data_IF_840143365309
#
_entry.id   IF_840143365309
#
_cell.length_a   1.000
_cell.length_b   1.000
_cell.length_c   1.000
_cell.angle_alpha   90.00
_cell.angle_beta   90.00
_cell.angle_gamma   90.00
#
_symmetry.space_group_name_H-M   'P 1'
#
loop_
_entity.id
_entity.type
_entity.pdbx_description
1 polymer ?
#
# COMPACT_ATOMS: atom_id res chain seq x y z
N UNK A 1 -1.44 -26.55 -6.07
CA UNK A 1 -1.45 -24.91 -5.87
C UNK A 1 -2.18 -24.10 -5.38
N UNK A 2 -1.87 -23.96 -4.07
CA UNK A 2 -2.87 -23.39 -3.57
C UNK A 2 -2.84 -22.08 -3.81
N UNK A 3 -3.90 -21.38 -3.77
CA UNK A 3 -4.33 -20.42 -4.64
C UNK A 3 -3.94 -18.43 -4.27
N UNK A 4 -2.91 -19.12 -2.99
CA UNK A 4 -2.10 -17.62 -2.17
C UNK A 4 -1.07 -17.16 -3.13
N UNK A 5 -0.72 -17.88 -4.58
CA UNK A 5 0.12 -16.82 -5.52
C UNK A 5 -1.08 -15.98 -6.16
N UNK A 6 -2.10 -16.44 -6.59
CA UNK A 6 -3.09 -16.06 -8.20
C UNK A 6 -2.90 -14.60 -7.79
N UNK A 7 -3.46 -13.92 -6.45
CA UNK A 7 -3.39 -12.30 -5.98
C UNK A 7 -2.01 -11.73 -6.82
N UNK A 8 -1.01 -12.15 -6.33
CA UNK A 8 0.24 -11.55 -6.80
C UNK A 8 0.52 -11.87 -8.35
N UNK A 9 0.59 -13.47 -8.55
CA UNK A 9 0.84 -13.54 -10.37
C UNK A 9 -0.34 -12.77 -10.93
N UNK A 10 -1.52 -12.71 -10.88
CA UNK A 10 -2.48 -12.02 -12.20
C UNK A 10 -2.43 -10.14 -11.46
N UNK A 11 -1.80 -9.42 -10.53
CA UNK A 11 -1.34 -8.01 -10.63
C UNK A 11 0.13 -8.44 -11.62
N UNK A 12 1.05 -8.87 -11.04
CA UNK A 12 2.06 -9.31 -12.06
C UNK A 12 2.07 -9.36 -13.77
N UNK A 13 1.21 -10.25 -14.00
CA UNK A 13 0.22 -10.47 -15.07
C UNK A 13 -0.27 -9.08 -15.94
N UNK A 14 -0.78 -8.30 -15.02
CA UNK A 14 -1.36 -7.36 -15.16
C UNK A 14 -0.48 -6.09 -15.54
N UNK A 15 0.88 -5.96 -15.22
CA UNK A 15 1.82 -5.18 -15.23
C UNK A 15 2.64 -5.46 -16.63
N UNK A 16 2.97 -6.62 -16.40
CA UNK A 16 3.54 -7.06 -17.98
C UNK A 16 2.36 -6.91 -19.47
N UNK A 17 1.64 -6.81 -19.49
CA UNK A 17 0.25 -6.98 -20.10
C UNK A 17 0.24 -5.15 -20.58
N UNK A 18 0.45 -4.10 -19.38
CA UNK A 18 0.76 -2.55 -19.66
C UNK A 18 2.09 -2.30 -20.17
N UNK A 19 3.21 -2.89 -19.63
CA UNK A 19 4.17 -2.61 -20.25
C UNK A 19 4.24 -3.23 -21.89
N UNK A 20 3.44 -4.25 -22.22
CA UNK A 20 3.37 -4.91 -23.57
C UNK A 20 2.69 -3.75 -24.56
N UNK A 21 1.83 -2.76 -23.72
CA UNK A 21 0.98 -1.98 -24.64
C UNK A 21 1.80 -1.03 -24.72
N UNK A 22 2.44 -0.22 -24.08
CA UNK A 22 3.67 0.83 -24.06
C UNK A 22 4.18 0.48 -24.99
N UNK A 23 4.99 -0.44 -25.34
CA UNK A 23 5.94 -0.74 -26.01
C UNK A 23 5.25 -0.92 -27.35
N UNK A 24 3.92 -1.51 -27.89
CA UNK A 24 3.27 -1.66 -29.39
C UNK A 24 2.86 -0.77 -29.62
N UNK A 25 2.06 0.34 -28.70
CA UNK A 25 1.33 1.72 -28.83
C UNK A 25 1.57 2.75 -28.46
N UNK A 26 2.78 3.17 -27.80
CA UNK A 26 3.32 3.94 -27.19
C UNK A 26 2.51 4.76 -26.96
N UNK A 27 1.30 4.12 -25.78
CA UNK A 27 0.76 4.77 -24.84
C UNK A 27 1.28 5.06 -23.32
N UNK A 28 1.04 5.39 -23.03
CA UNK A 28 1.85 6.32 -21.19
C UNK A 28 1.67 5.29 -20.51
N UNK A 29 2.57 4.70 -19.77
CA UNK A 29 1.85 4.14 -18.27
C UNK A 29 2.41 4.14 -16.97
N UNK A 30 1.76 3.77 -16.06
CA UNK A 30 1.93 5.08 -14.71
C UNK A 30 1.68 3.66 -14.04
N UNK A 31 2.38 2.70 -13.54
CA UNK A 31 1.74 1.49 -12.62
C UNK A 31 2.49 1.88 -10.95
N UNK A 32 1.32 2.02 -10.04
CA UNK A 32 1.45 2.22 -8.81
C UNK A 32 1.55 0.68 -8.00
N UNK A 33 2.36 0.78 -7.30
CA UNK A 33 2.36 -0.42 -6.51
C UNK A 33 2.45 0.40 -4.77
N UNK A 34 1.64 0.36 -4.28
CA UNK A 34 0.96 0.24 -2.76
C UNK A 34 1.56 -0.79 -2.28
N UNK A 35 1.61 -0.17 -1.23
CA UNK A 35 2.34 -1.36 0.22
C UNK A 35 1.14 -1.67 0.92
N UNK A 36 0.40 -2.09 1.99
CA UNK A 36 -0.78 -2.13 2.81
C UNK A 36 -1.51 -0.80 2.71
N UNK A 37 -2.79 -0.31 1.93
CA UNK A 37 -3.25 0.84 2.16
C UNK A 37 -4.41 0.55 3.21
N UNK A 38 -4.21 1.83 4.28
CA UNK A 38 -4.80 1.77 5.07
C UNK A 38 -6.49 2.86 5.14
N UNK A 39 -7.71 2.26 4.95
CA UNK A 39 -9.04 3.33 4.83
C UNK A 39 -9.52 3.22 6.20
N UNK A 40 -10.35 4.27 6.62
CA UNK A 40 -11.58 4.41 7.26
C UNK A 40 -12.50 3.53 6.23
N UNK A 41 -13.53 2.34 7.44
CA UNK A 41 -14.00 1.57 6.64
C UNK A 41 -13.64 0.72 5.78
N UNK A 42 -12.26 0.53 5.52
CA UNK A 42 -11.86 -0.41 4.76
C UNK A 42 -12.47 -2.32 4.57
N UNK A 43 -12.15 -2.38 3.60
CA UNK A 43 -12.81 -4.39 3.58
C UNK A 43 -12.40 -5.49 4.65
N UNK A 44 -13.41 -5.57 4.78
CA UNK A 44 -13.11 -6.54 6.48
C UNK A 44 -12.21 -7.83 5.82
N UNK A 45 -11.29 -7.90 4.85
CA UNK A 45 -11.03 -8.62 4.43
C UNK A 45 -9.36 -8.56 4.62
N UNK A 46 -9.13 -7.11 4.56
CA UNK A 46 -8.12 -6.42 5.06
C UNK A 46 -7.32 -6.67 6.31
N UNK A 47 -6.44 -7.68 6.70
CA UNK A 47 -5.75 -8.11 7.89
C UNK A 47 -5.23 -7.13 8.60
N UNK A 48 -4.57 -5.89 7.83
CA UNK A 48 -4.06 -5.15 8.53
C UNK A 48 -4.64 -3.92 9.40
N UNK A 49 -5.75 -3.71 8.32
CA UNK A 49 -7.12 -2.60 8.56
C UNK A 49 -7.83 -3.02 9.85
N UNK A 50 -8.11 -4.56 9.58
CA UNK A 50 -9.00 -5.06 11.06
C UNK A 50 -7.93 -5.15 11.83
N UNK A 51 -6.47 -5.85 12.02
CA UNK A 51 -5.42 -6.00 13.25
C UNK A 51 -5.79 -4.36 13.50
N UNK A 52 -5.34 -3.04 13.07
CA UNK A 52 -5.82 -2.13 13.69
C UNK A 52 -7.37 -1.03 14.36
N UNK A 53 -8.24 -1.61 13.81
CA UNK A 53 -9.67 -1.54 13.94
C UNK A 53 -9.71 -1.86 15.12
N UNK A 54 -9.80 -3.59 15.19
CA UNK A 54 -10.09 -4.42 16.32
C UNK A 54 -8.86 -3.73 17.85
N UNK A 55 -7.81 -3.40 17.43
CA UNK A 55 -7.15 -3.23 18.30
C UNK A 55 -7.43 -2.01 19.10
N UNK A 56 -7.91 -1.07 18.58
CA UNK A 56 -8.67 0.67 18.72
C UNK A 56 -9.77 0.05 19.69
N UNK A 57 -10.64 -0.52 19.50
CA UNK A 57 -11.77 -1.32 19.57
C UNK A 57 -11.62 -1.66 20.97
N UNK A 58 -10.73 -2.52 21.47
CA UNK A 58 -10.87 -3.60 22.51
C UNK A 58 -9.43 -2.68 23.74
N UNK A 59 -8.84 -1.56 22.74
CA UNK A 59 -7.82 -0.94 23.35
C UNK A 59 -6.64 -2.08 23.69
N UNK A 60 -6.51 -3.13 23.00
CA UNK A 60 -5.32 -3.81 23.12
C UNK A 60 -4.88 -4.08 21.64
N UNK A 61 -3.24 -4.75 21.43
CA UNK A 61 -2.96 -5.25 20.80
C UNK A 61 -2.43 -6.64 20.93
N UNK A 62 -2.35 -7.80 19.96
CA UNK A 62 -1.40 -8.97 19.82
C UNK A 62 0.17 -8.83 20.19
N UNK A 63 0.41 -9.87 20.94
CA UNK A 63 1.66 -10.44 21.02
C UNK A 63 2.51 -11.05 19.41
N UNK A 64 3.07 -10.33 19.05
CA UNK A 64 3.11 -10.98 17.57
C UNK A 64 4.35 -11.78 17.49
N UNK A 65 5.01 -12.61 18.50
CA UNK A 65 5.93 -13.16 18.82
C UNK A 65 6.79 -13.33 17.15
N UNK A 66 5.66 -14.79 16.38
CA UNK A 66 6.25 -15.10 15.16
C UNK A 66 6.71 -14.22 13.88
N UNK A 67 6.25 -12.79 14.27
CA UNK A 67 6.13 -11.94 12.89
C UNK A 67 7.51 -11.46 13.26
N UNK A 68 8.53 -11.29 12.26
CA UNK A 68 9.27 -9.74 12.20
C UNK A 68 9.47 -8.81 10.96
N UNK A 69 10.55 -8.23 11.18
CA UNK A 69 10.16 -6.80 10.57
C UNK A 69 9.12 -6.07 11.03
N UNK A 70 8.60 -5.12 9.71
CA UNK A 70 8.04 -4.09 9.72
C UNK A 70 6.60 -3.53 9.20
N UNK A 71 5.99 -3.40 9.85
CA UNK A 71 4.64 -2.69 9.21
C UNK A 71 4.88 -2.07 8.25
N UNK A 72 4.54 -1.86 7.37
CA UNK A 72 4.44 -0.34 6.12
C UNK A 72 3.27 -0.32 5.80
N UNK A 73 2.55 0.85 5.79
CA UNK A 73 1.34 1.41 5.58
C UNK A 73 1.51 2.47 4.39
N UNK A 74 0.31 2.87 3.48
CA UNK A 74 -0.42 3.65 3.07
C UNK A 74 -1.71 4.02 3.53
N UNK A 75 -1.65 5.94 3.85
CA UNK A 75 -3.03 6.38 3.86
C UNK A 75 -3.97 5.95 2.18
N UNK A 76 -5.23 5.33 2.25
CA UNK A 76 -5.57 5.66 0.94
C UNK A 76 -6.20 6.87 0.28
N UNK A 77 -6.15 7.51 1.42
CA UNK A 77 -6.52 9.00 0.27
C UNK A 77 -4.85 9.41 -0.30
N UNK A 78 -3.78 9.16 0.45
CA UNK A 78 -2.06 9.53 -0.05
C UNK A 78 -2.18 8.51 -1.03
N UNK A 79 -2.15 7.50 -1.33
CA UNK A 79 -2.08 7.01 -2.14
C UNK A 79 -3.27 7.51 -3.48
N UNK A 80 -4.25 8.19 -3.52
CA UNK A 80 -5.22 8.32 -4.63
C UNK A 80 -4.64 9.99 -5.35
N UNK A 81 -4.27 10.39 -3.69
CA UNK A 81 -3.54 12.33 -4.06
C UNK A 81 -2.39 11.60 -5.62
N UNK A 82 -1.84 10.74 -5.31
CA UNK A 82 -0.63 10.20 -5.46
C UNK A 82 -0.60 10.00 -6.88
N UNK A 83 -2.00 9.31 -7.43
CA UNK A 83 -2.59 8.64 -8.73
C UNK A 83 -2.72 9.98 -9.63
N UNK A 84 -3.48 10.85 -8.86
CA UNK A 84 -3.90 11.91 -9.31
C UNK A 84 -2.60 13.12 -9.52
N UNK A 85 -1.97 13.13 -9.18
CA UNK A 85 -0.96 13.67 -8.98
C UNK A 85 0.04 13.59 -10.43
N UNK A 86 0.84 11.89 -10.27
CA UNK A 86 1.16 11.39 -11.52
C UNK A 86 0.98 11.77 -12.88
N UNK A 87 -0.62 11.55 -12.84
CA UNK A 87 -1.39 11.98 -13.95
C UNK A 87 -1.31 13.63 -14.51
N UNK A 88 -1.55 14.58 -13.56
CA UNK A 88 -1.46 15.34 -14.13
C UNK A 88 0.11 16.00 -14.48
N UNK A 89 0.61 15.41 -13.64
CA UNK A 89 2.73 15.75 -13.82
C UNK A 89 3.21 15.26 -15.44
N UNK A 90 2.33 13.96 -15.76
CA UNK A 90 2.18 13.87 -16.68
C UNK A 90 1.60 13.92 -18.45
N UNK A 91 0.49 15.15 -18.04
CA UNK A 91 -0.32 15.21 -19.24
C UNK A 91 0.93 17.45 -18.94
N UNK A 92 0.92 17.56 -18.28
CA UNK A 92 1.72 19.15 -18.21
C UNK A 92 3.14 18.83 -18.60
N UNK A 93 3.45 17.46 -18.79
CA UNK A 93 5.10 17.58 -19.25
C UNK A 93 4.71 17.14 -20.96
N UNK A 94 3.82 16.58 -21.31
CA UNK A 94 3.14 16.31 -22.98
C UNK A 94 3.12 17.55 -23.38
N UNK A 95 2.57 18.89 -22.74
CA UNK A 95 2.27 19.90 -23.28
C UNK A 95 3.49 20.82 -23.80
N UNK A 96 4.86 20.83 -23.06
CA UNK A 96 5.40 21.23 -23.11
C UNK A 96 6.82 20.91 -24.10
N UNK A 97 7.53 19.55 -23.86
CA UNK A 97 8.28 18.67 -24.36
C UNK A 97 7.75 17.66 -25.74
N UNK A 98 7.12 18.16 -27.10
CA UNK A 98 6.77 17.63 -28.14
C UNK A 98 7.64 16.23 -28.46
N UNK A 99 8.58 16.22 -27.89
CA UNK A 99 9.63 14.79 -28.18
C UNK A 99 9.59 13.72 -27.17
N UNK A 100 9.35 13.92 -25.28
CA UNK A 100 9.53 13.21 -24.95
C UNK A 100 9.25 11.69 -25.20
N UNK A 101 10.34 10.84 -24.64
CA UNK A 101 10.11 9.29 -25.31
C UNK A 101 9.42 8.66 -24.68
N UNK A 102 7.96 8.45 -25.59
CA UNK A 102 6.64 7.89 -25.40
C UNK A 102 7.01 5.99 -24.84
N UNK A 103 8.05 5.69 -24.58
CA UNK A 103 8.11 4.27 -24.82
C UNK A 103 8.72 4.17 -22.91
N UNK A 104 8.69 5.06 -22.30
CA UNK A 104 8.80 5.12 -20.83
C UNK A 104 7.50 4.65 -20.38
N UNK A 105 7.66 2.95 -19.55
CA UNK A 105 6.73 3.11 -18.09
C UNK A 105 7.06 3.59 -16.35
N UNK A 106 6.52 4.12 -16.11
CA UNK A 106 7.10 4.21 -14.90
C UNK A 106 6.57 3.88 -13.71
N UNK A 107 7.59 3.23 -12.69
CA UNK A 107 6.91 2.59 -11.83
C UNK A 107 6.70 3.23 -10.61
N UNK A 108 5.97 3.34 -9.69
CA UNK A 108 5.87 4.32 -8.43
C UNK A 108 5.27 3.31 -7.36
N UNK A 109 6.53 3.38 -6.54
CA UNK A 109 6.29 2.29 -4.85
C UNK A 109 5.49 3.35 -3.73
N UNK A 110 4.56 3.31 -3.80
CA UNK A 110 3.17 3.86 -2.46
C UNK A 110 3.73 2.81 -1.08
N UNK A 111 4.64 3.07 -0.55
CA UNK A 111 5.43 2.92 0.26
C UNK A 111 5.93 3.49 1.56
N UNK A 112 6.31 3.26 2.56
CA UNK A 112 7.11 3.81 3.18
C UNK A 112 6.66 5.46 3.96
N UNK A 113 5.36 5.82 4.06
CA UNK A 113 4.57 6.64 4.22
C UNK A 113 4.24 6.59 5.97
N UNK A 114 4.16 4.89 6.67
CA UNK A 114 3.73 4.75 8.05
C UNK A 114 4.58 3.47 8.62
N UNK A 115 6.38 3.29 8.51
CA UNK A 115 6.82 2.48 8.80
C UNK A 115 7.07 2.11 10.49
N UNK A 116 6.36 1.00 11.06
CA UNK A 116 6.52 0.85 13.11
C UNK A 116 7.25 -0.53 12.82
N UNK A 117 8.02 -0.94 13.58
CA UNK A 117 8.65 -2.07 13.91
C UNK A 117 7.18 -2.93 14.62
N UNK A 118 7.15 -4.52 14.16
CA UNK A 118 6.39 -5.07 14.56
C UNK A 118 5.94 -5.10 16.06
N UNK A 119 7.15 -4.87 16.75
CA UNK A 119 6.35 -4.77 18.26
C UNK A 119 6.16 -3.13 18.56
N UNK A 120 6.44 -2.31 17.58
CA UNK A 120 5.86 -1.01 18.01
C UNK A 120 4.04 -0.39 17.65
N UNK A 121 3.62 -1.76 17.54
CA UNK A 121 2.31 -1.39 17.62
C UNK A 121 1.28 -0.52 18.34
N UNK A 122 1.37 -1.03 19.48
CA UNK A 122 0.93 0.02 20.87
C UNK A 122 1.51 0.98 21.15
N UNK A 123 2.79 1.29 20.79
CA UNK A 123 3.02 2.90 20.82
C UNK A 123 2.72 3.51 19.39
N UNK A 124 2.87 2.93 18.53
CA UNK A 124 1.49 3.50 17.57
C UNK A 124 0.60 3.94 17.86
N UNK A 125 -0.20 2.95 18.03
CA UNK A 125 -1.43 3.50 18.63
C UNK A 125 -2.29 3.69 19.84
N UNK A 126 -1.23 4.21 20.56
CA UNK A 126 -1.15 4.95 21.75
C UNK A 126 -1.09 6.54 21.20
N UNK A 127 -0.12 6.77 20.57
CA UNK A 127 0.22 8.04 19.78
C UNK A 127 -0.90 9.27 19.80
N UNK A 128 -2.00 9.15 19.36
CA UNK A 128 -3.47 9.39 19.19
C UNK A 128 -4.63 9.29 19.97
N UNK A 129 -4.16 8.73 21.11
CA UNK A 129 -5.52 8.17 21.72
C UNK A 129 -5.09 8.49 23.69
N UNK A 130 -3.59 9.04 23.28
CA UNK A 130 -3.39 9.57 25.21
C UNK A 130 -3.40 8.47 26.12
N UNK A 131 -3.79 6.95 25.86
CA UNK A 131 -3.67 6.05 27.25
C UNK A 131 -2.59 4.66 26.45
N UNK A 132 -2.34 3.68 26.83
CA UNK A 132 -1.22 2.88 26.12
C UNK A 132 -2.61 1.84 26.14
N UNK A 133 -1.88 1.07 25.32
CA UNK A 133 -2.87 -0.44 24.93
C UNK A 133 -2.28 -1.73 25.43
N UNK A 134 -2.89 -2.51 26.28
CA UNK A 134 -2.75 -3.71 26.45
C UNK A 134 -2.01 -4.72 25.36
N UNK A 135 -0.87 -5.31 25.84
CA UNK A 135 -0.33 -6.38 24.74
C UNK A 135 -1.15 -7.53 25.45
N UNK A 136 -1.77 -8.12 24.34
CA UNK A 136 -2.23 -9.61 24.43
C UNK A 136 -1.39 -11.13 24.05
N UNK A 137 -1.17 -11.80 24.42
CA UNK A 137 -0.60 -12.99 24.17
C UNK A 137 -1.45 -13.49 22.58
N UNK A 138 -1.31 -13.78 21.72
CA UNK A 138 -2.46 -14.66 20.85
C UNK A 138 -1.87 -16.34 21.71
N UNK A 139 -3.07 -16.92 22.28
CA UNK A 139 -3.44 -18.42 22.54
C UNK A 139 -3.52 -19.26 21.05
N UNK A 140 -3.07 -19.88 21.22
CA UNK A 140 -3.78 -20.86 19.53
C UNK A 140 -4.89 -21.88 20.11
#
# INVERSE_FOLDING_TARGET
>A
MDGAEGYTATKWVSEVFLERINSLFGLEVTIHRPSNIICDGGPETNIINNLLEYSRRMRAVPQLESWEGHFDFVQGQIAASNIVESLMTSMAGSAQDGHRNRLSVQHIHESRETVIPINGLSAYLAKDEGAPFQIIALHE
#
